data_IF_572781133595
#
_entry.id   IF_572781133595
#
_cell.length_a   1.000
_cell.length_b   1.000
_cell.length_c   1.000
_cell.angle_alpha   90.00
_cell.angle_beta   90.00
_cell.angle_gamma   90.00
#
_symmetry.space_group_name_H-M   'P 1'
#
loop_
_entity.id
_entity.type
_entity.pdbx_description
1 polymer ?
#
# COMPACT_ATOMS: atom_id res chain seq x y z
N UNK A 1 30.02 3.74 60.07
CA UNK A 1 30.92 3.71 58.68
C UNK A 1 29.60 3.87 57.71
N UNK A 2 29.78 4.28 56.35
CA UNK A 2 28.46 5.15 55.23
C UNK A 2 28.44 4.11 54.74
N UNK A 3 26.95 3.35 55.16
CA UNK A 3 25.90 2.66 53.76
C UNK A 3 25.54 3.07 52.38
N UNK A 4 26.52 3.13 51.37
CA UNK A 4 26.20 3.88 50.12
C UNK A 4 25.50 3.00 49.77
N UNK A 5 24.11 3.36 49.25
CA UNK A 5 22.67 2.76 48.71
C UNK A 5 22.81 3.36 47.41
N UNK A 6 23.29 2.71 46.21
CA UNK A 6 23.38 2.59 45.36
C UNK A 6 21.81 3.15 44.40
N UNK A 7 21.35 4.11 44.38
CA UNK A 7 20.07 4.30 44.23
C UNK A 7 20.18 4.70 42.29
N UNK A 8 19.89 3.00 41.52
CA UNK A 8 19.48 3.27 40.12
C UNK A 8 18.43 3.76 39.98
N UNK A 9 18.82 4.95 38.91
CA UNK A 9 17.84 5.90 38.74
C UNK A 9 17.33 5.22 37.17
N UNK A 10 16.54 4.71 37.21
CA UNK A 10 15.32 3.62 36.13
C UNK A 10 14.85 5.32 35.13
N UNK A 11 15.60 5.68 34.43
CA UNK A 11 15.06 6.45 33.33
C UNK A 11 14.10 6.24 32.57
N UNK A 12 12.47 6.10 33.10
CA UNK A 12 11.83 5.61 32.91
C UNK A 12 11.34 6.89 31.33
N UNK A 13 11.63 6.49 29.86
CA UNK A 13 11.60 7.45 29.24
C UNK A 13 10.25 7.29 28.27
N UNK A 14 9.54 8.71 28.02
CA UNK A 14 8.31 7.97 28.11
C UNK A 14 7.82 7.71 26.37
N UNK A 15 7.40 6.83 26.24
CA UNK A 15 7.38 5.84 24.96
C UNK A 15 5.65 7.14 24.79
N UNK A 16 6.80 7.60 23.45
CA UNK A 16 5.22 8.37 22.40
C UNK A 16 4.60 7.45 21.84
N UNK A 17 3.60 6.96 22.51
CA UNK A 17 2.53 6.25 21.94
C UNK A 17 1.60 7.40 20.73
N UNK A 18 2.21 7.66 19.69
CA UNK A 18 1.46 8.33 18.36
C UNK A 18 0.22 6.87 18.45
N UNK A 19 -0.59 7.94 18.68
CA UNK A 19 -1.97 7.51 18.50
C UNK A 19 -2.36 7.22 16.97
N UNK A 20 -2.49 5.96 16.23
CA UNK A 20 -2.57 6.16 14.94
C UNK A 20 -3.79 6.94 14.33
N UNK A 21 -3.22 7.86 13.63
CA UNK A 21 -3.88 8.77 13.36
C UNK A 21 -4.53 8.43 11.97
N UNK A 22 -6.00 8.95 12.12
CA UNK A 22 -7.43 7.97 11.49
C UNK A 22 -7.12 9.04 9.84
N UNK A 23 -7.09 7.95 9.00
CA UNK A 23 -6.97 8.20 7.84
C UNK A 23 -8.45 7.94 6.98
N UNK A 24 -9.30 8.42 6.58
CA UNK A 24 -10.36 8.10 5.35
C UNK A 24 -10.05 7.02 4.70
N UNK A 25 -10.80 5.91 4.34
CA UNK A 25 -10.30 5.13 3.23
C UNK A 25 -10.36 5.68 1.81
N UNK A 26 -11.85 6.19 2.00
CA UNK A 26 -12.40 6.76 0.49
C UNK A 26 -11.23 7.66 0.15
N UNK A 27 -10.54 8.95 0.68
CA UNK A 27 -9.67 9.45 0.67
C UNK A 27 -8.55 8.51 -0.15
N UNK A 28 -8.24 7.65 0.96
CA UNK A 28 -6.83 6.99 -0.37
C UNK A 28 -6.95 6.45 -1.45
N UNK A 29 -8.69 5.32 -1.38
CA UNK A 29 -8.96 4.84 -2.64
C UNK A 29 -9.21 5.97 -3.89
N UNK A 30 -9.49 6.57 -3.64
CA UNK A 30 -9.71 8.17 -4.56
C UNK A 30 -8.30 8.42 -5.07
N UNK A 31 -7.42 9.25 -4.56
CA UNK A 31 -5.94 9.07 -4.74
C UNK A 31 -5.20 8.40 -5.60
N UNK A 32 -6.09 7.25 -5.12
CA UNK A 32 -4.87 6.41 -6.11
C UNK A 32 -4.63 6.02 -7.32
N UNK A 33 -5.39 6.07 -8.18
CA UNK A 33 -5.16 6.64 -9.47
C UNK A 33 -4.73 7.98 -9.88
N UNK A 34 -4.69 9.08 -9.18
CA UNK A 34 -4.22 10.42 -9.51
C UNK A 34 -2.72 10.83 -9.14
N UNK A 35 -2.47 9.32 -7.95
CA UNK A 35 -0.91 9.76 -7.56
C UNK A 35 -0.22 9.66 -8.86
N UNK A 36 -0.55 8.63 -10.12
CA UNK A 36 0.04 8.03 -11.09
C UNK A 36 0.55 9.90 -12.13
N UNK A 37 0.28 10.40 -11.63
CA UNK A 37 0.15 12.08 -12.72
C UNK A 37 0.86 12.67 -11.29
N UNK A 38 0.35 13.05 -10.18
CA UNK A 38 0.78 13.77 -9.10
C UNK A 38 1.86 13.24 -8.21
N UNK A 39 2.96 13.44 -8.52
CA UNK A 39 3.98 13.21 -7.52
C UNK A 39 4.24 13.55 -5.85
N UNK A 40 3.55 15.11 -5.67
CA UNK A 40 3.22 15.36 -4.52
C UNK A 40 2.10 15.29 -3.25
N UNK A 41 1.42 14.20 -4.28
CA UNK A 41 0.53 13.68 -4.13
C UNK A 41 0.31 12.40 -3.31
N UNK A 42 1.37 11.42 -4.43
CA UNK A 42 2.00 10.03 -4.39
C UNK A 42 2.69 9.95 -3.10
N UNK A 43 3.97 10.78 -2.61
CA UNK A 43 4.40 11.33 -1.54
C UNK A 43 3.38 11.69 -0.37
N UNK A 44 2.52 12.54 -0.47
CA UNK A 44 1.89 12.97 0.73
C UNK A 44 0.86 11.64 1.58
N UNK A 45 0.34 11.00 0.29
CA UNK A 45 -0.82 9.79 0.87
C UNK A 45 0.21 8.55 1.05
N UNK A 46 1.77 8.26 0.57
CA UNK A 46 2.90 7.57 1.46
C UNK A 46 3.11 7.63 2.56
N UNK A 47 3.59 9.37 3.27
CA UNK A 47 3.51 9.55 4.49
C UNK A 47 2.23 9.28 5.35
N UNK A 48 1.12 9.29 5.17
CA UNK A 48 0.07 9.41 5.91
C UNK A 48 -0.26 7.96 6.01
N UNK A 49 0.08 6.61 4.79
CA UNK A 49 -0.17 5.76 5.13
C UNK A 49 0.73 4.77 6.36
N UNK A 50 2.04 5.65 6.35
CA UNK A 50 3.42 5.31 7.16
C UNK A 50 2.57 4.85 8.47
N UNK A 51 1.55 6.14 9.01
CA UNK A 51 1.34 5.75 10.28
C UNK A 51 0.29 5.02 10.60
N UNK A 52 -0.94 4.16 9.68
CA UNK A 52 -1.64 3.24 9.46
C UNK A 52 -1.14 1.72 9.49
N UNK A 53 0.06 1.61 8.81
CA UNK A 53 0.60 0.76 8.10
C UNK A 53 0.15 -1.00 8.73
N UNK A 54 -0.15 -1.13 9.85
CA UNK A 54 -0.59 -1.80 10.78
C UNK A 54 -1.73 -2.68 10.02
N UNK A 55 -2.93 -2.15 9.39
CA UNK A 55 -3.91 -2.32 8.55
C UNK A 55 -3.56 -2.91 7.76
N UNK A 56 -4.00 -3.90 7.09
CA UNK A 56 -3.83 -4.79 6.00
C UNK A 56 -4.25 -4.18 4.82
N UNK A 57 -5.52 -3.31 4.80
CA UNK A 57 -5.56 -2.58 3.26
C UNK A 57 -4.72 -1.03 3.30
N UNK A 58 -4.47 -0.62 4.32
CA UNK A 58 -3.47 0.69 4.64
C UNK A 58 -2.59 0.18 3.92
N UNK A 59 -1.72 -0.93 4.49
CA UNK A 59 -0.30 -1.40 4.09
C UNK A 59 -0.31 -1.90 2.80
N UNK A 60 -1.64 -2.39 1.93
CA UNK A 60 -1.36 -2.59 0.54
C UNK A 60 -1.26 -1.45 -0.08
N UNK A 61 -2.48 -0.53 -0.21
CA UNK A 61 -2.51 1.10 -0.41
C UNK A 61 -0.68 1.39 0.01
N UNK A 62 -0.14 1.08 0.60
CA UNK A 62 1.31 1.91 0.83
C UNK A 62 1.79 1.36 0.09
N UNK A 63 2.19 -0.21 -0.08
CA UNK A 63 2.83 -0.76 -1.00
C UNK A 63 2.17 -0.26 -2.60
N UNK A 64 0.83 -0.16 -2.70
CA UNK A 64 0.74 0.58 -4.32
C UNK A 64 1.57 1.83 -4.47
N UNK A 65 0.99 2.64 -3.66
CA UNK A 65 1.34 3.87 -3.59
C UNK A 65 2.98 4.10 -3.70
N UNK A 66 3.58 3.27 -3.22
CA UNK A 66 5.46 2.64 -3.26
C UNK A 66 5.78 2.82 -4.56
N UNK A 67 4.83 1.70 -5.39
CA UNK A 67 5.09 1.02 -6.85
C UNK A 67 4.97 2.69 -7.05
N UNK A 68 3.97 3.36 -7.69
CA UNK A 68 3.52 4.74 -8.42
C UNK A 68 4.13 5.61 -8.05
N UNK A 69 5.49 5.48 -7.14
CA UNK A 69 6.79 6.56 -6.71
C UNK A 69 7.87 5.65 -7.70
N UNK A 70 7.49 4.90 -7.83
CA UNK A 70 8.92 4.48 -9.07
C UNK A 70 8.95 5.24 -10.60
N UNK A 71 7.29 5.57 -10.49
CA UNK A 71 6.93 6.28 -11.67
C UNK A 71 7.73 7.58 -11.88
N UNK A 72 8.13 8.15 -10.58
CA UNK A 72 7.97 9.62 -10.18
C UNK A 72 10.00 9.81 -9.43
N UNK A 73 10.26 8.62 -9.78
CA UNK A 73 12.01 8.62 -9.42
C UNK A 73 13.09 8.36 -10.93
N UNK A 74 13.63 9.14 -10.78
CA UNK A 74 14.40 9.13 -12.55
C UNK A 74 15.87 7.87 -12.34
N UNK A 75 16.18 7.63 -11.14
CA UNK A 75 17.14 6.70 -11.22
C UNK A 75 17.11 5.32 -11.37
N UNK A 76 17.39 4.26 -12.51
CA UNK A 76 17.15 3.24 -12.31
C UNK A 76 16.78 2.21 -11.08
N UNK A 77 18.05 2.19 -10.16
CA UNK A 77 18.33 1.66 -9.33
C UNK A 77 17.43 1.80 -7.91
N UNK A 78 16.95 2.87 -7.92
CA UNK A 78 16.03 3.75 -7.23
C UNK A 78 14.76 3.32 -7.37
N UNK A 79 14.73 3.35 -8.51
CA UNK A 79 13.25 2.93 -9.40
C UNK A 79 13.14 1.55 -9.01
N UNK A 80 13.95 0.33 -9.43
CA UNK A 80 13.91 -1.02 -8.77
C UNK A 80 13.74 -1.42 -7.24
N UNK A 81 14.64 -0.34 -6.62
CA UNK A 81 14.54 -0.65 -5.29
C UNK A 81 12.69 -0.24 -4.27
N UNK A 82 11.97 1.05 -5.02
CA UNK A 82 11.10 1.31 -4.78
C UNK A 82 9.85 0.80 -5.18
N UNK A 83 9.93 -0.22 -6.38
CA UNK A 83 9.47 -1.31 -6.94
C UNK A 83 9.46 -2.28 -6.16
N UNK A 84 10.44 -2.61 -5.31
CA UNK A 84 10.67 -3.92 -4.67
C UNK A 84 10.19 -3.39 -3.14
N UNK A 85 10.41 -2.55 -2.59
CA UNK A 85 9.81 -2.31 -1.15
C UNK A 85 8.10 -2.13 -1.78
N UNK A 86 7.14 -1.56 -2.52
CA UNK A 86 6.16 -1.37 -2.74
C UNK A 86 5.55 -2.73 -2.63
N UNK A 87 5.86 -3.77 -3.77
CA UNK A 87 5.75 -5.00 -3.87
C UNK A 87 5.69 -6.14 -2.56
N UNK A 88 6.66 -6.08 -1.79
CA UNK A 88 6.46 -6.60 -0.31
C UNK A 88 6.03 -6.38 0.34
N UNK A 89 5.25 -4.94 0.52
CA UNK A 89 4.48 -4.30 1.43
C UNK A 89 2.64 -5.19 1.17
N UNK A 90 2.46 -4.93 -0.51
CA UNK A 90 1.13 -4.92 -0.98
C UNK A 90 1.21 -6.91 -0.68
N UNK A 91 1.76 -8.02 -0.79
CA UNK A 91 2.15 -8.96 -1.19
C UNK A 91 1.78 -9.27 0.96
N UNK A 92 2.27 -8.57 1.41
CA UNK A 92 2.05 -9.15 2.81
C UNK A 92 0.68 -8.58 2.92
N UNK A 93 -0.04 -7.52 2.85
CA UNK A 93 -1.30 -7.64 3.19
C UNK A 93 -1.97 -8.35 2.23
N UNK A 94 -1.95 -9.01 0.94
CA UNK A 94 -2.77 -10.06 0.70
C UNK A 94 -2.16 -11.11 1.29
N UNK A 95 -1.42 -11.42 1.86
CA UNK A 95 -1.73 -12.39 2.72
C UNK A 95 -2.12 -12.50 4.18
N UNK A 96 -2.23 -11.40 4.48
CA UNK A 96 -2.80 -11.00 5.83
C UNK A 96 -4.46 -10.86 5.78
N UNK A 97 -5.24 -10.68 4.03
CA UNK A 97 -6.47 -10.10 4.11
C UNK A 97 -6.04 -10.94 2.70
N UNK A 98 -6.65 -12.34 2.46
CA UNK A 98 -6.31 -12.90 0.96
C UNK A 98 -7.71 -12.28 0.12
N UNK A 99 -9.06 -12.25 0.65
CA UNK A 99 -10.37 -12.27 0.22
C UNK A 99 -10.82 -10.49 -0.34
N UNK A 100 -9.57 -9.41 0.16
CA UNK A 100 -9.94 -8.03 -0.02
C UNK A 100 -9.76 -7.70 -1.27
N UNK A 101 -11.16 -7.36 -1.90
CA UNK A 101 -10.91 -6.56 -3.61
C UNK A 101 -10.25 -5.43 -3.60
N UNK A 102 -10.00 -4.66 -2.52
CA UNK A 102 -9.03 -3.72 -3.17
C UNK A 102 -7.66 -4.23 -3.47
N UNK A 103 -7.40 -5.11 -2.03
CA UNK A 103 -5.39 -5.26 -2.22
C UNK A 103 -5.48 -6.74 -3.71
N UNK A 104 -6.85 -7.24 -4.49
CA UNK A 104 -6.53 -7.70 -4.96
C UNK A 104 -6.36 -6.72 -6.62
N UNK A 105 -7.17 -5.53 -6.11
CA UNK A 105 -7.62 -4.56 -7.31
C UNK A 105 -6.09 -4.03 -7.44
N UNK A 106 -5.43 -3.49 -6.31
CA UNK A 106 -3.87 -2.73 -6.43
C UNK A 106 -3.04 -4.15 -7.19
N UNK A 107 -3.02 -5.12 -6.91
CA UNK A 107 -2.08 -5.81 -7.63
C UNK A 107 -2.39 -6.23 -8.90
N UNK A 108 -3.51 -6.13 -9.23
CA UNK A 108 -3.83 -6.17 -10.75
C UNK A 108 -3.56 -5.00 -11.22
N UNK A 109 -3.53 -3.91 -10.44
CA UNK A 109 -3.94 -2.39 -11.33
C UNK A 109 -1.72 -2.31 -11.42
N UNK A 110 -0.92 -2.91 -10.57
CA UNK A 110 0.15 -3.34 -11.09
C UNK A 110 1.15 -3.76 -11.72
N UNK A 111 0.28 -5.38 -11.59
CA UNK A 111 1.28 -6.26 -13.11
C UNK A 111 0.46 -5.57 -14.03
N UNK A 112 -0.44 -5.01 -14.06
CA UNK A 112 -0.99 -4.82 -15.81
C UNK A 112 0.04 -3.41 -16.37
N UNK A 113 1.01 -2.96 -15.61
CA UNK A 113 2.19 -1.82 -16.03
C UNK A 113 2.90 -1.62 -15.62
N UNK A 114 3.39 -3.01 -15.09
CA UNK A 114 4.83 -3.69 -14.80
C UNK A 114 5.13 -4.35 -15.59
N UNK A 115 6.51 -3.68 -16.48
CA UNK A 115 7.39 -4.39 -17.65
C UNK A 115 7.87 -5.99 -17.28
N UNK A 116 7.39 -6.87 -18.35
CA UNK A 116 7.55 -8.40 -18.32
C UNK A 116 8.64 -8.65 -17.67
N UNK A 117 9.97 -8.30 -17.51
CA UNK A 117 11.42 -8.14 -17.16
C UNK A 117 11.44 -8.96 -15.86
N UNK A 118 10.72 -7.96 -15.10
CA UNK A 118 10.38 -8.08 -13.74
C UNK A 118 9.51 -8.56 -12.55
N UNK A 119 8.88 -10.12 -13.63
CA UNK A 119 8.42 -11.41 -13.14
C UNK A 119 7.28 -10.77 -12.35
N UNK A 120 6.51 -9.90 -12.34
CA UNK A 120 5.55 -9.46 -11.51
C UNK A 120 3.82 -9.27 -12.33
N UNK A 121 3.57 -10.68 -13.12
CA UNK A 121 2.06 -10.72 -13.66
C UNK A 121 1.68 -12.38 -13.29
N UNK A 122 2.10 -13.09 -12.65
CA UNK A 122 1.78 -14.47 -12.55
C UNK A 122 0.32 -14.47 -11.82
N UNK A 123 -0.51 -13.83 -11.26
CA UNK A 123 -1.04 -13.34 -10.27
C UNK A 123 -2.62 -12.69 -10.81
N UNK A 124 -1.87 -12.34 -12.61
CA UNK A 124 -3.15 -11.30 -13.07
C UNK A 124 -4.25 -12.22 -13.34
N UNK A 125 -4.24 -13.07 -13.94
CA UNK A 125 -5.70 -13.84 -14.23
C UNK A 125 -6.22 -14.26 -12.78
N UNK A 126 -5.76 -14.86 -11.76
CA UNK A 126 -6.38 -15.20 -10.59
C UNK A 126 -7.09 -13.94 -10.35
N UNK A 127 -6.54 -12.57 -9.94
CA UNK A 127 -7.19 -11.82 -9.75
C UNK A 127 -8.60 -11.46 -10.55
N UNK A 128 -8.19 -10.89 -11.75
CA UNK A 128 -9.73 -10.83 -12.67
C UNK A 128 -10.38 -12.22 -12.24
N UNK A 129 -10.25 -12.90 -12.28
CA UNK A 129 -11.27 -13.94 -12.24
C UNK A 129 -12.11 -13.85 -10.79
N UNK A 130 -11.12 -13.24 -9.55
CA UNK A 130 -11.64 -13.62 -8.04
C UNK A 130 -12.38 -11.79 -8.39
N UNK A 131 -11.61 -11.04 -9.27
CA UNK A 131 -12.56 -9.67 -9.36
C UNK A 131 -14.29 -9.69 -9.47
N UNK A 132 -14.15 -10.96 -10.78
CA UNK A 132 -15.18 -10.66 -11.30
C UNK A 132 -16.55 -11.82 -10.42
N UNK A 133 -15.69 -12.89 -10.12
CA UNK A 133 -16.93 -13.91 -9.22
C UNK A 133 -17.60 -12.68 -7.42
N UNK A 134 -16.38 -12.04 -7.32
CA UNK A 134 -16.81 -11.28 -5.83
C UNK A 134 -17.64 -9.61 -6.09
N UNK A 135 -17.79 -9.21 -7.62
CA UNK A 135 -17.67 -8.23 -7.92
C UNK A 135 -19.26 -7.68 -7.02
N UNK A 136 -19.90 -8.38 -7.03
CA UNK A 136 -21.24 -7.98 -6.11
C UNK A 136 -21.39 -7.74 -4.89
N UNK A 137 -19.73 -8.50 -4.25
CA UNK A 137 -19.92 -7.76 -2.77
C UNK A 137 -19.56 -6.74 -2.54
N UNK A 138 -19.05 -6.10 -3.03
CA UNK A 138 -17.82 -5.64 -3.14
C UNK A 138 -18.73 -4.06 -2.84
N UNK A 139 -18.34 -4.07 -1.54
CA UNK A 139 -19.45 -2.30 -1.06
C UNK A 139 -18.93 -1.04 -1.15
N UNK A 140 -17.78 -0.73 -1.75
CA UNK A 140 -17.43 0.92 -1.50
C UNK A 140 -17.58 0.53 -3.38
N UNK A 141 -18.02 1.40 -3.89
CA UNK A 141 -18.47 2.68 -5.38
C UNK A 141 -17.34 2.90 -5.55
N UNK A 142 -16.41 3.40 -4.76
CA UNK A 142 -14.73 4.14 -5.29
C UNK A 142 -14.20 2.72 -5.73
N UNK A 143 -13.99 1.95 -5.12
CA UNK A 143 -13.34 0.27 -5.40
C UNK A 143 -14.13 -0.66 -6.70
N UNK A 144 -15.34 -0.19 -6.86
CA UNK A 144 -16.02 -1.10 -7.84
C UNK A 144 -15.43 0.28 -9.07
N UNK A 145 -15.39 1.82 -9.00
CA UNK A 145 -15.07 2.41 -10.22
C UNK A 145 -13.82 2.54 -10.48
N UNK A 146 -12.89 2.50 -9.30
CA UNK A 146 -11.10 2.55 -9.75
C UNK A 146 -11.24 0.42 -10.71
N UNK A 147 -11.88 -0.01 -10.51
CA UNK A 147 -12.20 -1.44 -11.37
C UNK A 147 -12.14 -1.70 -12.54
N UNK A 148 -13.37 -1.10 -12.42
CA UNK A 148 -14.37 -0.78 -13.63
C UNK A 148 -13.08 -0.36 -14.94
N UNK A 149 -12.78 1.10 -14.82
CA UNK A 149 -12.04 1.84 -15.36
C UNK A 149 -10.57 0.83 -15.63
N UNK A 150 -10.15 0.40 -14.44
CA UNK A 150 -8.85 -0.31 -15.09
C UNK A 150 -9.43 -2.00 -16.26
N UNK A 151 -10.05 -2.04 -15.67
CA UNK A 151 -10.91 -3.20 -16.61
C UNK A 151 -11.57 -2.58 -17.83
N UNK A 152 -11.54 -1.67 -18.05
CA UNK A 152 -12.38 -1.18 -19.42
C UNK A 152 -11.04 -1.21 -20.36
N UNK A 153 -9.71 -0.23 -19.69
CA UNK A 153 -8.44 -0.34 -21.06
C UNK A 153 -7.90 -1.83 -21.21
N UNK A 154 -8.39 -1.86 -22.84
CA UNK A 154 -7.67 -3.02 -23.01
C UNK A 154 -6.34 -2.55 -23.18
N UNK A 155 -5.69 -3.50 -22.83
CA UNK A 155 -3.88 -3.44 -23.09
C UNK A 155 -3.83 -3.55 -24.97
#
# INVERSE_FOLDING_TARGET
MKISILIMLITFSPQINAQPKWIDLDIVRTNYGKAVSDKKLCMLMIKQLHTVKSNPIYLGYLGGFQTIRAKHVFNPLKKLSTFKEGKKNLELAITQEPQSADLKFIRLSIQKNTPSFLGYSNQMETDIIFIKIHKKQISSNIVLLNIDNLMDHKS
#
